data_IF_536045929355
#
_entry.id   IF_536045929355
#
_cell.length_a   1.000
_cell.length_b   1.000
_cell.length_c   1.000
_cell.angle_alpha   90.00
_cell.angle_beta   90.00
_cell.angle_gamma   90.00
#
_symmetry.space_group_name_H-M   'P 1'
#
loop_
_entity.id
_entity.type
_entity.pdbx_description
1 polymer ?
#
# COMPACT_ATOMS: atom_id res chain seq x y z
N UNK A 1 -19.17 -19.43 -9.74
CA UNK A 1 -20.18 -20.31 -10.11
C UNK A 1 -21.65 -19.74 -9.55
N UNK A 2 -22.33 -19.29 -10.46
CA UNK A 2 -23.76 -19.47 -9.90
C UNK A 2 -24.29 -20.59 -9.66
N UNK A 3 -25.30 -21.03 -7.92
CA UNK A 3 -25.71 -21.61 -7.86
C UNK A 3 -27.12 -20.93 -8.42
N UNK A 4 -27.86 -21.54 -9.32
CA UNK A 4 -29.11 -21.51 -9.69
C UNK A 4 -30.17 -21.44 -8.57
N UNK A 5 -30.40 -20.45 -7.96
CA UNK A 5 -31.55 -20.96 -6.52
C UNK A 5 -33.09 -21.07 -7.16
N UNK A 6 -33.56 -21.06 -8.30
CA UNK A 6 -34.62 -21.28 -8.77
C UNK A 6 -35.36 -20.01 -9.01
N UNK A 7 -34.96 -19.07 -8.88
CA UNK A 7 -35.05 -17.35 -9.06
C UNK A 7 -35.40 -17.25 -10.57
N UNK A 8 -36.41 -16.22 -11.07
CA UNK A 8 -36.66 -16.06 -12.10
C UNK A 8 -36.00 -14.88 -12.65
N UNK A 9 -34.93 -15.22 -13.49
CA UNK A 9 -34.47 -14.40 -14.71
C UNK A 9 -34.60 -13.24 -15.04
N UNK A 10 -34.71 -12.30 -14.70
CA UNK A 10 -35.05 -10.90 -15.17
C UNK A 10 -34.08 -10.18 -16.61
N UNK A 11 -34.58 -9.80 -17.26
CA UNK A 11 -34.26 -9.28 -18.29
C UNK A 11 -33.26 -8.33 -17.99
N UNK A 12 -32.17 -8.25 -18.95
CA UNK A 12 -30.67 -7.16 -18.36
C UNK A 12 -31.31 -6.23 -18.79
N UNK A 13 -30.90 -4.71 -18.26
CA UNK A 13 -31.30 -3.65 -18.56
C UNK A 13 -29.91 -3.30 -19.48
N UNK A 14 -30.02 -2.41 -20.89
CA UNK A 14 -29.76 -1.73 -21.89
C UNK A 14 -28.94 -0.69 -21.11
N UNK A 15 -27.62 -0.35 -21.14
CA UNK A 15 -26.81 0.77 -20.18
C UNK A 15 -25.99 1.78 -21.65
N UNK A 16 -25.87 2.57 -21.20
CA UNK A 16 -25.07 3.43 -22.46
C UNK A 16 -23.29 3.24 -21.93
N UNK A 17 -22.52 3.23 -23.03
CA UNK A 17 -21.63 3.18 -22.44
C UNK A 17 -20.56 4.20 -21.80
N UNK A 18 -20.03 3.93 -21.13
CA UNK A 18 -19.42 4.93 -19.69
C UNK A 18 -18.47 6.17 -20.48
N UNK A 19 -18.55 6.12 -22.10
CA UNK A 19 -18.06 6.80 -22.64
C UNK A 19 -16.39 7.17 -22.82
N UNK A 20 -15.66 6.21 -21.75
CA UNK A 20 -14.29 6.47 -21.95
C UNK A 20 -13.70 6.15 -23.32
N UNK A 21 -11.92 6.76 -23.53
CA UNK A 21 -11.05 5.81 -24.35
C UNK A 21 -10.21 4.75 -23.50
N UNK A 22 -10.49 4.08 -24.19
CA UNK A 22 -9.23 2.52 -24.55
C UNK A 22 -8.42 2.75 -24.71
N UNK A 23 -7.18 2.20 -24.08
CA UNK A 23 -5.86 2.69 -23.80
C UNK A 23 -4.59 1.45 -22.75
N UNK A 24 -4.37 1.27 -23.76
CA UNK A 24 -3.26 0.89 -23.26
C UNK A 24 -2.83 0.53 -21.43
N UNK A 25 -2.69 -0.67 -21.02
CA UNK A 25 -2.42 -0.42 -19.53
C UNK A 25 -0.79 -0.03 -19.41
N UNK A 26 -0.69 0.61 -19.06
CA UNK A 26 1.44 1.15 -18.62
C UNK A 26 1.68 0.16 -17.85
N UNK A 27 1.12 -0.61 -16.84
CA UNK A 27 1.77 -1.29 -15.74
C UNK A 27 1.76 -2.64 -15.84
N UNK A 28 2.69 -2.89 -15.89
CA UNK A 28 2.89 -4.70 -15.72
C UNK A 28 1.83 -5.51 -15.26
N UNK A 29 1.38 -6.19 -15.93
CA UNK A 29 -0.10 -7.52 -15.53
C UNK A 29 0.39 -7.77 -14.54
N UNK A 30 -0.56 -8.13 -13.55
CA UNK A 30 -0.60 -9.07 -12.49
C UNK A 30 -0.22 -10.53 -13.23
N UNK A 31 0.59 -11.71 -12.28
CA UNK A 31 0.61 -12.88 -13.51
C UNK A 31 0.93 -13.77 -12.63
N UNK A 32 0.36 -15.04 -12.55
CA UNK A 32 1.51 -16.28 -11.77
C UNK A 32 2.93 -16.16 -12.05
N UNK A 33 3.48 -15.57 -10.96
CA UNK A 33 5.32 -15.22 -11.04
C UNK A 33 6.01 -16.64 -10.63
N UNK A 34 5.24 -17.55 -10.06
CA UNK A 34 6.00 -18.87 -9.20
C UNK A 34 4.56 -19.91 -8.90
N UNK A 35 4.89 -20.93 -8.76
CA UNK A 35 4.44 -22.21 -7.85
C UNK A 35 4.94 -22.68 -7.03
N UNK A 36 4.48 -23.07 -6.13
CA UNK A 36 4.92 -23.58 -4.70
C UNK A 36 4.15 -25.10 -4.53
N UNK A 37 4.66 -26.04 -4.15
CA UNK A 37 4.13 -27.38 -3.41
C UNK A 37 4.22 -26.88 -1.77
N UNK A 38 2.90 -26.80 -1.31
CA UNK A 38 2.94 -26.60 0.32
C UNK A 38 2.90 -28.17 0.92
N UNK A 39 3.44 -27.56 2.15
CA UNK A 39 3.90 -29.34 3.11
C UNK A 39 2.68 -28.70 4.06
N UNK A 40 1.84 -30.57 4.25
CA UNK A 40 0.69 -30.74 4.96
C UNK A 40 1.08 -30.43 6.22
N UNK A 41 0.73 -29.59 7.58
CA UNK A 41 1.65 -28.95 8.95
C UNK A 41 0.50 -30.06 9.84
N UNK A 42 -0.50 -30.10 9.79
CA UNK A 42 -1.94 -30.50 10.34
C UNK A 42 -3.37 -31.37 9.30
N UNK A 43 -3.33 -32.51 9.94
CA UNK A 43 -4.82 -33.18 9.86
C UNK A 43 -5.72 -33.79 10.67
N UNK A 44 -6.89 -33.69 10.63
CA UNK A 44 -8.18 -33.56 11.51
C UNK A 44 -9.36 -33.81 10.12
N UNK A 45 -9.42 -34.65 10.49
CA UNK A 45 -10.62 -35.72 9.40
C UNK A 45 -10.89 -35.24 7.98
N UNK A 46 -11.48 -34.90 7.56
CA UNK A 46 -11.43 -34.37 6.00
C UNK A 46 -11.05 -32.79 6.29
N UNK A 47 -10.56 -31.70 6.80
CA UNK A 47 -9.81 -30.86 7.28
C UNK A 47 -8.03 -30.80 7.38
N UNK A 48 -7.59 -30.36 6.59
CA UNK A 48 -5.98 -30.04 6.08
C UNK A 48 -5.51 -28.93 6.71
N UNK A 49 -4.57 -28.43 7.10
CA UNK A 49 -3.74 -27.61 7.10
C UNK A 49 -2.28 -27.69 6.74
N UNK A 50 -1.95 -26.57 5.65
CA UNK A 50 -1.06 -26.56 4.44
C UNK A 50 0.17 -25.25 5.28
N UNK A 51 1.57 -25.19 4.91
CA UNK A 51 2.45 -24.28 4.99
C UNK A 51 2.84 -24.55 3.50
N UNK A 52 2.65 -23.14 3.05
CA UNK A 52 3.40 -22.13 1.86
C UNK A 52 4.75 -22.01 2.31
N UNK A 53 5.50 -22.25 3.31
CA UNK A 53 6.90 -22.03 3.58
C UNK A 53 7.21 -20.49 3.72
N UNK A 54 6.52 -19.37 3.04
CA UNK A 54 6.53 -17.93 2.73
C UNK A 54 4.95 -17.37 3.31
N UNK A 55 5.40 -15.60 3.82
CA UNK A 55 3.83 -15.38 3.56
C UNK A 55 4.32 -14.51 2.15
N UNK A 56 2.57 -14.56 1.41
CA UNK A 56 3.22 -14.55 -0.24
C UNK A 56 1.54 -13.95 -0.41
N UNK A 57 1.27 -13.28 -1.65
CA UNK A 57 0.06 -12.87 -2.43
C UNK A 57 -0.10 -14.29 -3.36
N UNK A 58 -1.13 -14.63 -3.49
CA UNK A 58 -1.52 -15.37 -4.45
C UNK A 58 -3.06 -16.31 -3.99
N UNK A 59 -2.97 -17.51 -4.96
CA UNK A 59 -4.25 -18.34 -4.91
C UNK A 59 -3.80 -19.92 -4.55
N UNK A 60 -4.64 -20.84 -4.13
CA UNK A 60 -4.39 -21.97 -3.51
C UNK A 60 -5.17 -22.74 -5.17
N UNK A 61 -4.58 -23.55 -5.76
CA UNK A 61 -4.97 -24.49 -6.48
C UNK A 61 -5.02 -25.94 -6.41
N UNK A 62 -6.22 -26.99 -6.75
CA UNK A 62 -5.94 -28.23 -6.43
C UNK A 62 -7.15 -29.07 -7.00
N UNK A 63 -6.98 -29.98 -7.29
CA UNK A 63 -7.81 -31.35 -7.65
C UNK A 63 -9.20 -31.78 -6.67
N UNK A 64 -10.42 -31.07 -7.11
CA UNK A 64 -11.14 -31.40 -6.89
C UNK A 64 -11.73 -33.17 -6.83
N UNK A 65 -11.73 -34.21 -6.65
CA UNK A 65 -12.08 -35.37 -7.07
C UNK A 65 -13.37 -36.11 -7.49
N UNK A 66 -14.05 -36.65 -8.25
CA UNK A 66 -15.18 -36.88 -8.15
C UNK A 66 -16.05 -37.21 -6.99
N UNK A 67 -17.03 -36.09 -6.75
CA UNK A 67 -17.53 -35.96 -5.59
C UNK A 67 -18.96 -35.62 -6.04
N UNK A 68 -20.28 -36.15 -4.82
CA UNK A 68 -21.28 -36.13 -5.30
C UNK A 68 -22.04 -34.70 -5.55
N UNK A 69 -23.01 -34.53 -6.68
CA UNK A 69 -23.11 -32.87 -7.13
C UNK A 69 -23.19 -31.58 -5.56
N UNK A 70 -22.88 -30.67 -5.53
CA UNK A 70 -23.35 -30.14 -4.08
C UNK A 70 -22.00 -30.61 -2.80
N UNK A 71 -21.00 -31.00 -3.20
CA UNK A 71 -20.54 -31.57 -2.15
C UNK A 71 -19.99 -29.82 -1.75
N UNK A 72 -19.28 -29.54 -0.77
CA UNK A 72 -18.54 -28.23 -0.67
C UNK A 72 -17.45 -28.53 -0.46
N UNK A 73 -16.38 -27.58 -0.67
CA UNK A 73 -14.67 -27.87 -0.68
C UNK A 73 -14.78 -26.27 0.38
N UNK A 74 -13.99 -25.85 1.14
CA UNK A 74 -14.04 -24.78 1.64
C UNK A 74 -12.36 -24.46 1.70
N UNK A 75 -11.75 -23.24 1.24
CA UNK A 75 -10.66 -23.02 1.67
C UNK A 75 -10.19 -21.83 2.24
N UNK A 76 -9.76 -21.21 3.50
CA UNK A 76 -9.51 -20.60 4.21
C UNK A 76 -7.74 -20.39 4.48
N UNK A 77 -7.35 -18.85 4.27
CA UNK A 77 -6.10 -18.18 4.15
C UNK A 77 -5.63 -17.72 5.13
N UNK A 78 -4.61 -17.49 5.89
CA UNK A 78 -4.21 -17.09 7.15
C UNK A 78 -2.41 -16.74 6.95
N UNK A 79 -2.19 -15.77 7.91
CA UNK A 79 -0.95 -15.44 7.92
C UNK A 79 -0.07 -16.14 9.09
N UNK A 80 -1.11 -16.72 9.98
CA UNK A 80 -0.28 -17.51 11.55
C UNK A 80 -1.22 -18.77 11.67
N UNK A 81 -0.78 -19.49 11.86
CA UNK A 81 -0.88 -21.21 12.52
C UNK A 81 -0.56 -21.44 13.89
N UNK A 82 -1.49 -21.94 14.75
CA UNK A 82 -0.90 -22.41 15.77
C UNK A 82 -0.67 -23.64 15.53
N UNK A 83 -0.01 -24.61 15.95
CA UNK A 83 0.18 -26.15 16.09
C UNK A 83 -0.35 -26.39 17.11
N UNK A 84 -0.80 -25.84 18.27
CA UNK A 84 -2.00 -26.54 19.87
C UNK A 84 -3.34 -26.76 19.23
N UNK A 85 -3.72 -27.38 18.95
CA UNK A 85 -5.11 -27.73 18.27
C UNK A 85 -5.50 -27.07 16.96
N UNK A 86 -4.32 -26.85 16.02
CA UNK A 86 -4.19 -27.09 14.53
C UNK A 86 -5.47 -25.75 14.65
N UNK A 87 -4.91 -24.56 14.92
CA UNK A 87 -5.94 -23.18 14.67
C UNK A 87 -4.95 -22.29 13.58
N UNK A 88 -6.32 -21.91 12.83
CA UNK A 88 -5.60 -21.40 11.59
C UNK A 88 -6.31 -19.73 12.08
N UNK A 89 -5.09 -18.72 12.15
CA UNK A 89 -5.49 -17.65 12.83
C UNK A 89 -6.10 -16.61 11.51
N UNK A 90 -7.70 -16.18 11.41
CA UNK A 90 -8.17 -15.70 10.57
C UNK A 90 -8.53 -14.00 10.18
N UNK A 91 -8.12 -13.91 12.07
CA UNK A 91 -8.47 -12.37 12.41
C UNK A 91 -7.81 -11.31 12.09
N UNK A 92 -6.56 -11.47 11.67
CA UNK A 92 -5.86 -10.39 10.88
C UNK A 92 -6.15 -10.44 9.45
N UNK A 93 -7.75 -10.43 8.95
CA UNK A 93 -8.18 -10.38 7.75
C UNK A 93 -9.25 -9.24 8.41
N UNK A 94 -9.34 -8.90 9.62
CA UNK A 94 -10.63 -8.06 9.73
C UNK A 94 -11.87 -8.42 9.50
N UNK A 95 -12.67 -7.35 9.14
CA UNK A 95 -13.55 -7.77 8.64
C UNK A 95 -13.75 -8.68 6.79
N UNK A 96 -12.66 -8.54 6.48
CA UNK A 96 -12.61 -9.18 5.07
C UNK A 96 -12.17 -11.20 5.57
N UNK A 97 -12.65 -11.62 4.95
CA UNK A 97 -12.67 -13.26 5.36
C UNK A 97 -12.13 -13.92 3.71
N UNK A 98 -10.61 -14.31 3.84
CA UNK A 98 -10.29 -15.04 2.97
C UNK A 98 -10.81 -16.14 2.73
N UNK A 99 -11.46 -16.34 2.17
CA UNK A 99 -12.29 -17.52 1.55
C UNK A 99 -12.78 -18.24 0.56
N UNK A 100 -12.61 -18.82 -0.09
CA UNK A 100 -12.95 -19.79 -1.35
C UNK A 100 -14.38 -20.83 -1.01
N UNK A 101 -15.19 -20.86 -1.70
CA UNK A 101 -16.19 -22.20 -2.07
C UNK A 101 -16.14 -22.19 -3.09
N UNK A 102 -15.80 -23.78 -3.48
CA UNK A 102 -16.02 -24.72 -4.61
C UNK A 102 -17.34 -26.15 -4.36
N UNK A 103 -17.79 -26.31 -5.47
CA UNK A 103 -19.19 -26.97 -5.65
C UNK A 103 -18.71 -27.98 -6.42
N UNK A 104 -18.70 -29.43 -6.11
CA UNK A 104 -18.54 -30.72 -6.98
C UNK A 104 -20.08 -30.42 -8.15
N UNK A 105 -19.53 -31.07 -9.43
CA UNK A 105 -20.99 -31.14 -9.92
C UNK A 105 -20.54 -32.38 -10.64
N UNK A 106 -20.09 -33.65 -9.77
CA UNK A 106 -20.10 -34.86 -10.41
C UNK A 106 -18.72 -35.54 -10.95
N UNK A 107 -17.65 -34.34 -11.48
CA UNK A 107 -16.78 -34.41 -12.22
C UNK A 107 -15.32 -34.00 -11.37
N UNK A 108 -14.70 -34.60 -12.10
CA UNK A 108 -13.05 -34.34 -11.30
C UNK A 108 -12.65 -33.20 -12.27
N UNK A 109 -12.45 -31.85 -10.76
CA UNK A 109 -11.87 -30.68 -11.98
C UNK A 109 -10.77 -29.97 -10.75
N UNK A 110 -10.05 -29.30 -11.63
CA UNK A 110 -9.10 -28.54 -10.77
C UNK A 110 -9.56 -27.32 -10.51
N UNK A 111 -9.53 -26.84 -9.65
CA UNK A 111 -10.24 -25.67 -8.58
C UNK A 111 -9.23 -24.60 -8.10
N UNK A 112 -9.93 -23.31 -8.92
CA UNK A 112 -8.30 -22.37 -8.74
C UNK A 112 -9.75 -21.11 -8.96
N UNK A 113 -9.33 -20.12 -7.90
CA UNK A 113 -9.91 -18.38 -8.21
C UNK A 113 -9.52 -18.02 -9.01
N UNK A 114 -10.42 -17.01 -9.90
CA UNK A 114 -9.95 -15.88 -11.19
C UNK A 114 -10.75 -14.81 -10.22
N UNK A 115 -9.65 -13.32 -10.39
CA UNK A 115 -9.97 -12.31 -10.26
C UNK A 115 -10.28 -11.98 -8.83
N UNK A 116 -9.22 -12.64 -7.75
CA UNK A 116 -8.94 -12.69 -6.80
C UNK A 116 -7.51 -13.02 -6.49
N UNK A 117 -6.89 -12.53 -5.64
CA UNK A 117 -6.09 -13.28 -4.51
C UNK A 117 -6.00 -12.70 -3.06
N UNK A 118 -5.33 -14.06 -2.22
CA UNK A 118 -5.27 -13.44 -0.90
C UNK A 118 -3.66 -13.15 -0.42
N UNK A 119 -4.09 -13.05 1.17
CA UNK A 119 -2.01 -12.94 1.69
C UNK A 119 -2.27 -13.68 2.86
N UNK A 120 -1.28 -14.71 2.66
CA UNK A 120 -1.13 -15.64 3.49
C UNK A 120 0.10 -16.41 3.42
N UNK A 121 0.26 -17.57 4.69
CA UNK A 121 1.22 -18.34 4.81
C UNK A 121 0.68 -19.62 4.91
N UNK A 122 -0.39 -20.02 5.61
CA UNK A 122 -0.87 -21.11 6.03
C UNK A 122 -2.49 -21.24 5.05
N UNK A 123 -2.50 -22.46 5.02
CA UNK A 123 -4.26 -22.28 3.92
C UNK A 123 -4.73 -23.57 4.61
N UNK A 124 -6.30 -23.82 5.14
CA UNK A 124 -7.05 -24.99 4.70
C UNK A 124 -7.64 -25.14 4.40
N UNK A 125 -7.96 -26.06 3.84
CA UNK A 125 -8.61 -26.75 2.94
C UNK A 125 -9.79 -27.63 3.69
N UNK A 126 -10.56 -28.08 3.74
CA UNK A 126 -12.01 -28.62 4.09
C UNK A 126 -12.73 -29.49 3.16
N UNK A 127 -12.84 -30.27 3.37
CA UNK A 127 -14.01 -31.06 2.10
C UNK A 127 -12.53 -31.92 0.95
N UNK A 128 -13.03 -32.62 0.33
CA UNK A 128 -12.19 -33.97 -0.52
C UNK A 128 -11.06 -32.93 -1.56
N UNK A 129 -10.24 -33.16 -1.46
CA UNK A 129 -8.90 -32.22 -2.64
C UNK A 129 -7.96 -33.11 -2.60
N UNK A 130 -7.09 -33.18 -3.66
CA UNK A 130 -5.81 -33.94 -4.03
C UNK A 130 -4.94 -32.68 -4.65
N UNK A 131 -3.53 -32.87 -4.19
CA UNK A 131 -2.64 -32.44 -5.10
C UNK A 131 -2.52 -30.61 -5.09
N UNK A 132 -2.72 -29.74 -3.92
CA UNK A 132 -3.00 -28.35 -3.38
C UNK A 132 -1.34 -28.18 -3.81
N UNK A 133 -1.61 -26.51 -4.98
CA UNK A 133 -0.62 -25.57 -5.27
C UNK A 133 -0.71 -24.57 -4.86
N UNK A 134 0.15 -23.82 -4.46
CA UNK A 134 0.27 -22.21 -4.13
C UNK A 134 0.63 -21.58 -5.96
N UNK A 135 -0.15 -21.04 -5.96
CA UNK A 135 -0.02 -19.71 -7.12
C UNK A 135 0.40 -18.06 -6.87
N UNK A 136 2.13 -18.09 -6.85
CA UNK A 136 2.28 -16.49 -6.19
C UNK A 136 1.99 -15.74 -7.63
N UNK A 137 0.94 -14.14 -7.22
CA UNK A 137 0.44 -13.70 -7.99
C UNK A 137 0.93 -11.91 -7.24
N UNK A 138 1.79 -11.66 -8.08
CA UNK A 138 1.61 -10.22 -7.80
C UNK A 138 1.99 -9.34 -9.51
N UNK A 139 2.00 -7.96 -9.62
CA UNK A 139 2.62 -7.18 -10.85
C UNK A 139 3.64 -7.93 -11.38
N UNK A 140 3.78 -8.13 -12.53
CA UNK A 140 4.87 -8.72 -12.85
C UNK A 140 6.64 -7.67 -13.13
N UNK A 141 6.80 -6.95 -11.88
CA UNK A 141 7.84 -6.09 -11.65
C UNK A 141 8.85 -6.84 -11.22
N UNK A 142 9.82 -6.84 -12.39
CA UNK A 142 11.61 -7.45 -11.79
C UNK A 142 11.86 -6.68 -10.70
N UNK A 143 12.43 -8.07 -10.10
CA UNK A 143 13.93 -7.35 -8.97
C UNK A 143 15.36 -6.90 -9.79
N UNK A 144 15.72 -5.76 -9.56
CA UNK A 144 16.85 -5.12 -9.77
C UNK A 144 17.95 -4.80 -9.27
N UNK A 145 17.56 -5.43 -8.20
CA UNK A 145 18.72 -5.24 -7.21
C UNK A 145 19.31 -6.28 -6.55
N UNK A 146 20.56 -6.30 -5.93
CA UNK A 146 20.66 -7.90 -5.25
C UNK A 146 22.06 -7.62 -4.08
N UNK A 147 21.52 -8.09 -2.92
CA UNK A 147 22.42 -7.96 -1.69
C UNK A 147 23.06 -9.06 -0.63
N UNK A 148 24.09 -9.41 -0.81
CA UNK A 148 24.89 -10.03 0.15
C UNK A 148 25.38 -9.74 0.83
N UNK A 149 25.31 -10.19 2.03
CA UNK A 149 26.65 -9.52 3.10
C UNK A 149 26.85 -10.94 4.20
N UNK A 150 27.81 -10.88 4.88
CA UNK A 150 28.15 -12.25 6.09
C UNK A 150 27.20 -11.95 6.88
N UNK A 151 26.41 -11.39 7.39
CA UNK A 151 25.09 -10.42 8.49
C UNK A 151 24.03 -11.54 8.03
N UNK A 152 23.68 -12.76 8.44
CA UNK A 152 22.31 -13.67 8.12
C UNK A 152 20.79 -12.72 8.67
N UNK A 153 21.13 -12.12 9.51
CA UNK A 153 19.72 -11.22 9.30
C UNK A 153 19.54 -9.93 8.14
N UNK A 154 20.88 -9.49 8.06
CA UNK A 154 20.65 -8.30 6.68
C UNK A 154 20.42 -9.10 5.46
N UNK A 155 20.83 -10.51 5.24
CA UNK A 155 20.39 -11.40 3.95
C UNK A 155 18.88 -11.95 3.93
N UNK A 156 18.58 -11.72 5.17
CA UNK A 156 16.87 -11.79 5.47
C UNK A 156 16.26 -11.18 5.22
N UNK A 157 16.46 -9.98 5.91
CA UNK A 157 16.00 -8.68 5.86
C UNK A 157 15.88 -8.15 4.10
N UNK A 158 17.01 -8.34 3.20
CA UNK A 158 16.88 -8.23 2.15
C UNK A 158 15.70 -8.82 1.18
N UNK A 159 15.80 -9.83 1.76
CA UNK A 159 14.59 -10.94 1.42
C UNK A 159 13.57 -10.80 1.37
N UNK A 160 12.70 -10.45 2.56
CA UNK A 160 12.15 -10.48 3.41
C UNK A 160 11.09 -9.08 2.82
N UNK A 161 11.69 -8.24 2.66
CA UNK A 161 11.46 -6.81 2.18
C UNK A 161 11.11 -6.53 0.57
N UNK A 162 12.20 -7.53 -0.67
CA UNK A 162 11.49 -7.74 -1.74
C UNK A 162 10.57 -8.38 -1.44
N UNK A 163 10.27 -9.86 -1.20
CA UNK A 163 8.50 -10.42 -0.62
C UNK A 163 8.11 -9.23 -0.67
N UNK A 164 8.02 -8.82 0.74
CA UNK A 164 6.77 -7.45 0.77
C UNK A 164 6.26 -6.55 0.13
N UNK A 165 7.38 -5.99 -0.67
CA UNK A 165 6.78 -4.72 -1.74
C UNK A 165 6.08 -5.56 -2.90
N UNK A 166 6.63 -6.69 -3.52
CA UNK A 166 5.86 -7.25 -4.25
C UNK A 166 4.70 -8.40 -4.15
N UNK A 167 4.28 -8.50 -2.89
CA UNK A 167 3.69 -9.10 -2.51
C UNK A 167 2.05 -8.02 -2.35
N UNK A 168 2.48 -6.50 -2.34
CA UNK A 168 1.54 -5.53 -2.06
C UNK A 168 1.39 -4.64 -3.46
N UNK A 169 2.29 -5.21 -4.53
CA UNK A 169 2.11 -4.70 -5.94
C UNK A 169 1.02 -5.27 -6.57
N UNK A 170 0.11 -5.01 -6.81
CA UNK A 170 -1.59 -5.61 -7.67
C UNK A 170 -1.96 -4.48 -8.47
N UNK A 171 -2.21 -4.78 -10.01
CA UNK A 171 -3.19 -4.23 -10.90
C UNK A 171 -2.57 -2.27 -10.89
N UNK A 172 -1.16 -2.24 -10.82
CA UNK A 172 -0.84 -1.09 -10.76
C UNK A 172 -0.82 -0.12 -9.29
N UNK A 173 -0.79 -0.89 -8.53
CA UNK A 173 -1.47 -0.38 -7.14
C UNK A 173 -0.40 -0.56 -6.28
N UNK A 174 0.21 0.43 -5.11
CA UNK A 174 1.19 -0.35 -4.07
C UNK A 174 -0.18 -0.35 -2.81
N UNK A 175 -0.15 -1.34 -2.03
CA UNK A 175 -0.99 -1.36 -0.70
C UNK A 175 -0.26 -2.48 0.48
N UNK A 176 -0.83 -1.83 1.24
CA UNK A 176 -0.27 -2.10 2.43
C UNK A 176 -0.13 -3.72 2.80
N UNK A 177 -1.39 -4.25 2.78
CA UNK A 177 -1.29 -5.72 2.54
C UNK A 177 -2.65 -6.33 1.83
N UNK A 178 -1.64 -7.46 1.24
CA UNK A 178 -2.70 -8.56 0.31
C UNK A 178 -4.00 -8.83 1.15
N UNK A 179 -3.44 -9.48 3.02
CA UNK A 179 -5.10 -9.70 2.96
C UNK A 179 -5.90 -9.18 3.88
N UNK A 180 -5.79 -7.66 4.05
CA UNK A 180 -6.94 -6.70 4.46
C UNK A 180 -6.52 -5.55 3.75
N UNK A 181 -5.96 -4.68 3.62
CA UNK A 181 -6.05 -3.76 2.98
C UNK A 181 -5.85 -3.80 1.62
N UNK A 182 -6.75 -3.73 0.60
CA UNK A 182 -6.16 -3.84 -0.82
C UNK A 182 -6.50 -2.74 -1.76
N UNK A 183 -6.63 -1.26 -1.11
CA UNK A 183 -6.68 -0.31 -1.69
C UNK A 183 -5.33 0.44 -1.65
N UNK A 184 -4.79 1.54 -2.38
CA UNK A 184 -3.73 1.92 -2.63
C UNK A 184 -3.84 2.95 -1.89
N UNK A 185 -3.47 3.07 -0.72
CA UNK A 185 -3.16 3.76 0.20
C UNK A 185 -1.92 5.01 0.12
N UNK A 186 -1.93 6.07 -0.34
CA UNK A 186 -1.49 6.70 -0.77
C UNK A 186 -0.21 7.50 0.34
N UNK A 187 -0.58 6.87 1.62
CA UNK A 187 0.56 7.43 2.78
C UNK A 187 1.85 5.98 2.54
N UNK A 188 1.11 4.94 2.65
CA UNK A 188 2.14 3.61 2.25
C UNK A 188 2.95 3.27 1.00
N UNK A 189 1.76 3.94 0.23
CA UNK A 189 2.91 3.31 -1.36
C UNK A 189 3.48 4.70 -1.24
N UNK A 190 3.46 6.14 -0.82
CA UNK A 190 5.06 7.26 -1.10
C UNK A 190 5.98 6.39 -0.23
N UNK A 191 5.67 6.31 0.99
CA UNK A 191 6.48 5.93 2.39
C UNK A 191 7.84 4.26 1.80
N UNK A 192 6.88 3.79 0.61
CA UNK A 192 7.63 2.42 -0.11
C UNK A 192 8.07 2.68 -1.57
N UNK A 193 7.80 3.86 -1.60
CA UNK A 193 8.47 4.52 -3.55
C UNK A 193 9.69 3.88 -3.80
N UNK A 194 10.64 4.76 -2.63
CA UNK A 194 12.12 5.05 -2.62
C UNK A 194 12.47 3.49 -2.38
N UNK A 195 12.28 2.52 -1.61
CA UNK A 195 13.00 1.54 -1.68
C UNK A 195 11.91 0.57 -2.86
N UNK A 196 11.30 0.84 -3.48
CA UNK A 196 10.73 -0.01 -4.18
C UNK A 196 11.04 0.00 -6.07
N UNK A 197 11.40 1.55 -6.07
CA UNK A 197 12.29 1.56 -7.06
C UNK A 197 14.01 1.39 -6.76
N UNK A 198 13.92 1.32 -5.70
CA UNK A 198 15.70 0.85 -5.97
C UNK A 198 15.87 -0.80 -5.87
N UNK A 199 14.64 -1.37 -5.08
CA UNK A 199 15.03 -3.22 -4.92
C UNK A 199 14.12 -3.66 -6.47
N UNK A 200 13.74 -2.62 -7.41
CA UNK A 200 12.59 -3.11 -8.17
C UNK A 200 12.71 -2.30 -9.55
N UNK A 201 12.28 -2.60 -10.49
CA UNK A 201 12.34 -2.11 -11.94
C UNK A 201 10.98 -1.75 -11.38
N UNK A 202 10.04 -0.47 -10.70
CA UNK A 202 9.23 -0.35 -10.23
C UNK A 202 8.50 0.28 -11.08
N UNK A 203 9.01 1.59 -11.67
CA UNK A 203 9.17 2.76 -12.32
C UNK A 203 7.33 2.90 -13.00
N UNK A 204 6.81 1.64 -14.07
CA UNK A 204 5.90 2.28 -14.66
C UNK A 204 4.85 2.11 -13.67
N UNK A 205 5.05 1.03 -12.99
CA UNK A 205 3.71 0.85 -11.37
C UNK A 205 3.57 2.22 -10.92
N UNK A 206 4.40 2.79 -10.68
CA UNK A 206 4.29 4.15 -9.92
C UNK A 206 4.16 5.51 -10.70
N UNK A 207 4.33 5.05 -12.28
CA UNK A 207 4.04 6.05 -13.16
C UNK A 207 2.80 5.83 -13.25
N UNK A 208 1.99 4.68 -13.39
CA UNK A 208 0.61 4.56 -13.58
C UNK A 208 -0.46 5.33 -12.33
N UNK A 209 -0.01 4.71 -10.77
CA UNK A 209 -0.28 5.47 -9.72
C UNK A 209 0.23 6.93 -9.51
N UNK A 210 0.94 7.57 -9.78
CA UNK A 210 0.55 8.72 -9.66
C UNK A 210 -0.11 9.48 -10.95
N UNK A 211 -0.58 8.78 -11.86
CA UNK A 211 -1.74 9.33 -12.76
C UNK A 211 -2.88 9.25 -11.95
N UNK A 212 -3.47 7.92 -11.04
CA UNK A 212 -4.57 7.82 -10.31
C UNK A 212 -4.47 8.94 -9.20
N UNK A 213 -3.79 9.43 -8.71
CA UNK A 213 -3.32 10.31 -7.82
C UNK A 213 -3.87 11.69 -8.21
N UNK A 214 -3.02 11.83 -9.34
CA UNK A 214 -3.29 13.01 -9.97
C UNK A 214 -4.79 13.21 -10.38
N UNK A 215 -5.77 11.94 -10.75
CA UNK A 215 -7.00 11.56 -11.25
C UNK A 215 -7.73 12.17 -10.31
N UNK A 216 -7.03 11.78 -8.78
CA UNK A 216 -8.63 11.79 -7.67
C UNK A 216 -7.74 12.90 -6.91
N UNK A 217 -7.40 14.02 -7.40
CA UNK A 217 -7.23 15.26 -6.80
C UNK A 217 -8.32 16.00 -6.96
N UNK A 218 -9.31 16.67 -5.59
CA UNK A 218 -10.08 17.85 -5.82
C UNK A 218 -9.46 18.93 -6.86
N UNK A 219 -10.49 19.27 -7.69
CA UNK A 219 -9.55 20.37 -8.68
C UNK A 219 -9.71 22.14 -7.48
N UNK A 220 -10.57 22.13 -6.99
CA UNK A 220 -11.11 23.40 -6.60
C UNK A 220 -10.07 23.26 -5.04
N UNK A 221 -10.14 22.19 -4.39
CA UNK A 221 -9.42 22.48 -3.11
C UNK A 221 -7.91 22.20 -3.37
N UNK A 222 -7.43 21.16 -4.03
CA UNK A 222 -6.41 20.39 -4.42
C UNK A 222 -6.36 19.38 -3.34
N UNK A 223 -7.43 18.73 -2.87
CA UNK A 223 -6.88 17.79 -1.50
C UNK A 223 -6.55 16.61 -2.70
N UNK A 224 -6.01 15.84 -2.14
CA UNK A 224 -5.56 14.42 -2.35
C UNK A 224 -5.84 13.54 -1.65
N UNK A 225 -7.20 12.81 -1.93
CA UNK A 225 -7.45 11.53 -1.71
C UNK A 225 -6.46 10.30 -0.48
N UNK A 226 -7.05 10.05 0.51
CA UNK A 226 -6.18 8.78 0.95
C UNK A 226 -6.18 7.17 -0.05
N UNK A 227 -6.60 6.74 -0.68
CA UNK A 227 -6.37 6.05 -1.58
C UNK A 227 -6.01 6.53 -3.18
N UNK A 228 -5.47 5.66 -4.17
CA UNK A 228 -5.35 5.86 -5.56
C UNK A 228 -5.55 4.84 -5.87
N UNK A 229 -6.21 4.09 -6.69
CA UNK A 229 -7.55 5.13 -7.22
C UNK A 229 -8.48 5.30 -6.60
N UNK A 230 -9.10 6.27 -6.46
CA UNK A 230 -9.68 6.57 -5.31
C UNK A 230 -11.39 6.08 -4.92
N UNK A 231 -11.58 5.53 -3.79
CA UNK A 231 -12.21 4.80 -3.57
C UNK A 231 -13.27 5.22 -2.78
N UNK A 232 -13.39 5.90 -2.03
CA UNK A 232 -13.94 7.11 -0.84
C UNK A 232 -13.17 6.73 0.18
N UNK A 233 -14.22 7.56 0.90
CA UNK A 233 -13.19 8.29 2.06
C UNK A 233 -12.41 9.65 2.14
N UNK A 234 -12.20 10.23 3.39
CA UNK A 234 -12.14 11.56 2.71
C UNK A 234 -10.26 11.57 3.55
N UNK A 235 -9.37 12.05 3.61
CA UNK A 235 -8.17 12.82 4.28
C UNK A 235 -8.11 13.56 4.50
N UNK A 236 -7.16 14.00 5.76
CA UNK A 236 -6.76 15.75 6.36
C UNK A 236 -5.58 16.20 5.60
N UNK A 237 -5.59 16.83 6.33
CA UNK A 237 -4.09 17.64 5.71
C UNK A 237 -3.00 17.39 5.88
N UNK A 238 -2.51 15.90 5.71
CA UNK A 238 -1.76 15.46 6.69
C UNK A 238 -0.48 14.71 5.56
N UNK A 239 0.73 13.84 6.58
CA UNK A 239 1.68 12.99 5.39
C UNK A 239 1.11 12.26 4.21
N UNK A 240 -0.46 12.02 3.95
CA UNK A 240 -0.56 10.94 3.23
C UNK A 240 -0.81 11.66 1.62
N UNK A 241 -1.72 12.64 1.18
CA UNK A 241 -1.90 13.36 0.18
C UNK A 241 0.02 13.98 -0.58
N UNK A 242 0.38 13.74 0.50
CA UNK A 242 2.05 13.93 0.04
C UNK A 242 2.56 13.35 -0.88
N UNK A 243 2.03 12.01 -1.16
CA UNK A 243 1.91 11.51 -2.32
C UNK A 243 2.51 11.92 -3.67
N UNK A 244 1.89 12.70 -4.07
CA UNK A 244 1.68 14.04 -5.21
C UNK A 244 3.21 14.28 -5.03
N UNK A 245 3.73 14.73 -4.22
CA UNK A 245 4.77 15.40 -4.09
C UNK A 245 5.86 14.50 -4.40
N UNK A 246 5.95 13.29 -3.54
CA UNK A 246 6.99 12.34 -2.86
C UNK A 246 7.43 11.50 -4.29
N UNK A 247 6.40 11.05 -5.20
CA UNK A 247 5.71 9.90 -6.23
C UNK A 247 6.86 10.67 -6.93
N UNK A 248 6.75 11.68 -7.81
CA UNK A 248 7.07 11.80 -8.74
C UNK A 248 8.92 12.44 -8.57
N UNK A 249 9.17 13.15 -7.70
CA UNK A 249 10.53 13.19 -6.70
C UNK A 249 11.33 12.06 -6.59
N UNK A 250 10.67 10.95 -6.56
CA UNK A 250 11.90 9.88 -6.38
C UNK A 250 11.73 9.33 -7.85
N UNK A 251 10.41 9.39 -8.63
CA UNK A 251 10.70 8.61 -9.95
C UNK A 251 11.78 9.57 -10.91
N UNK A 252 11.69 10.63 -10.98
CA UNK A 252 13.01 11.43 -11.33
C UNK A 252 14.27 10.91 -10.94
N UNK A 253 14.31 10.79 -9.52
CA UNK A 253 15.67 10.76 -8.98
C UNK A 253 16.15 9.50 -9.15
N UNK A 254 15.24 8.09 -9.65
CA UNK A 254 15.46 6.98 -10.31
C UNK A 254 15.92 6.81 -11.42
N UNK A 255 15.11 7.41 -12.13
CA UNK A 255 14.99 7.50 -13.76
C UNK A 255 15.49 8.36 -14.89
N UNK A 256 16.05 9.90 -13.99
CA UNK A 256 16.22 11.40 -14.99
C UNK A 256 14.47 11.82 -15.47
N UNK A 257 13.58 11.13 -15.82
CA UNK A 257 12.31 11.65 -16.13
C UNK A 257 12.02 13.17 -15.82
N UNK A 258 12.74 13.90 -16.29
CA UNK A 258 12.01 15.20 -15.80
C UNK A 258 10.85 15.96 -16.24
N UNK A 259 10.18 15.35 -17.50
CA UNK A 259 8.81 15.55 -18.06
C UNK A 259 8.00 15.02 -16.97
N UNK A 260 8.11 13.86 -16.23
CA UNK A 260 6.92 13.34 -15.13
C UNK A 260 7.11 14.71 -13.91
N UNK A 261 8.15 15.45 -13.62
CA UNK A 261 8.01 16.43 -12.73
C UNK A 261 7.16 18.19 -13.29
N UNK A 262 7.83 18.15 -14.55
CA UNK A 262 6.99 19.03 -15.33
C UNK A 262 5.40 18.68 -15.38
N UNK A 263 5.24 17.90 -15.40
CA UNK A 263 3.56 17.66 -15.88
C UNK A 263 2.61 17.58 -14.65
N UNK A 264 3.32 17.02 -13.17
CA UNK A 264 2.76 16.67 -12.20
C UNK A 264 2.83 18.23 -11.57
N UNK A 265 3.48 18.87 -11.94
CA UNK A 265 4.28 20.41 -10.57
C UNK A 265 2.83 20.74 -10.35
N UNK A 266 1.58 21.71 -11.30
CA UNK A 266 0.90 22.19 -11.08
C UNK A 266 0.33 21.06 -9.89
N UNK A 267 -0.06 19.91 -10.15
CA UNK A 267 -0.66 19.08 -9.28
C UNK A 267 -0.54 19.55 -7.79
N UNK A 268 1.18 19.19 -7.66
CA UNK A 268 1.73 19.41 -6.10
C UNK A 268 1.63 21.02 -5.93
N UNK A 269 1.86 21.74 -6.27
CA UNK A 269 1.46 23.22 -6.51
C UNK A 269 -0.12 23.43 -5.10
N UNK A 270 -0.92 22.78 -6.18
CA UNK A 270 -2.77 22.83 -5.44
C UNK A 270 -2.06 22.18 -3.97
N UNK A 271 -1.81 21.05 -3.82
CA UNK A 271 -1.62 19.75 -2.84
C UNK A 271 -0.76 21.06 -1.87
N UNK A 272 0.12 21.58 -1.68
CA UNK A 272 0.65 22.60 -1.09
C UNK A 272 0.08 23.61 -0.86
N UNK A 273 -1.01 24.01 -1.41
CA UNK A 273 -1.63 25.42 -1.30
C UNK A 273 -3.15 24.98 -0.01
N UNK A 274 -3.30 23.72 -0.45
CA UNK A 274 -4.25 22.88 0.39
C UNK A 274 -3.64 22.75 1.91
N UNK A 275 -2.57 22.48 2.07
CA UNK A 275 -2.19 22.43 3.15
C UNK A 275 -1.43 23.87 3.90
N UNK A 276 -1.18 24.68 3.32
CA UNK A 276 -0.92 25.89 3.60
C UNK A 276 -2.07 26.53 4.40
N UNK A 277 -3.82 26.60 3.58
CA UNK A 277 -4.47 26.61 3.98
C UNK A 277 -5.43 26.22 5.06
N UNK A 278 -5.06 24.92 5.40
CA UNK A 278 -4.80 24.56 6.36
C UNK A 278 -4.46 23.97 7.81
N UNK A 279 -3.65 25.55 7.70
CA UNK A 279 -2.44 25.95 8.78
C UNK A 279 -2.55 26.93 9.57
N UNK A 280 -2.34 27.37 10.86
CA UNK A 280 -2.72 28.21 12.16
C UNK A 280 -1.37 28.57 12.07
N UNK A 281 -0.43 29.85 12.42
CA UNK A 281 0.50 30.21 13.05
C UNK A 281 2.03 29.54 12.20
N UNK A 282 1.45 28.99 11.21
CA UNK A 282 2.76 27.92 10.29
C UNK A 282 2.96 26.37 10.42
N UNK A 283 1.68 26.05 11.48
CA UNK A 283 1.60 24.46 11.91
C UNK A 283 0.00 24.36 11.01
N UNK A 284 0.40 22.89 10.12
CA UNK A 284 -0.61 22.19 9.79
C UNK A 284 -1.77 21.47 10.54
N UNK A 285 -2.77 22.20 10.76
CA UNK A 285 -3.65 22.32 12.29
C UNK A 285 -4.99 21.20 11.89
N UNK A 286 -5.51 21.86 10.84
CA UNK A 286 -7.31 21.99 11.04
C UNK A 286 -7.37 20.42 9.94
N UNK A 287 -8.48 19.41 10.75
CA UNK A 287 -8.63 18.13 9.52
C UNK A 287 -10.24 19.56 8.92
N UNK A 288 -10.17 18.16 8.16
CA UNK A 288 -11.34 18.18 7.14
C UNK A 288 -12.64 18.21 8.45
N UNK A 289 -13.90 18.50 7.71
CA UNK A 289 -15.15 17.73 8.29
C UNK A 289 -15.31 16.20 7.46
N UNK A 290 -15.70 15.67 8.90
CA UNK A 290 -15.62 14.05 8.14
C UNK A 290 -14.43 13.63 7.79
N UNK A 291 -13.27 14.30 7.80
CA UNK A 291 -11.53 14.18 7.35
C UNK A 291 -10.94 13.13 8.64
N UNK A 292 -9.90 12.85 8.00
CA UNK A 292 -9.01 12.33 8.97
C UNK A 292 -7.75 13.00 9.04
N UNK A 293 -7.22 13.26 10.14
CA UNK A 293 -5.69 14.14 10.03
C UNK A 293 -4.79 12.67 10.67
N UNK A 294 -3.86 11.86 10.45
CA UNK A 294 -3.67 10.78 10.72
C UNK A 294 -2.29 10.97 11.88
N UNK A 295 -1.40 11.92 11.86
CA UNK A 295 -0.56 12.20 12.17
C UNK A 295 0.52 10.95 12.38
N UNK A 296 0.52 10.64 14.14
CA UNK A 296 1.79 9.33 14.17
C UNK A 296 0.53 8.04 14.17
N UNK A 297 0.79 7.33 13.72
CA UNK A 297 0.09 6.00 13.59
C UNK A 297 0.34 4.83 13.71
N UNK A 298 -0.64 4.06 14.41
CA UNK A 298 0.18 2.33 14.92
C UNK A 298 1.28 1.88 15.51
N UNK A 299 1.22 2.99 16.65
CA UNK A 299 2.47 2.85 17.43
C UNK A 299 2.35 1.18 18.56
N UNK A 300 3.20 0.90 19.38
CA UNK A 300 3.18 0.20 19.95
C UNK A 300 2.45 0.13 21.50
N UNK A 301 2.33 1.70 21.83
CA UNK A 301 1.73 2.57 22.91
C UNK A 301 0.68 3.50 22.37
N UNK A 302 0.74 4.10 23.12
CA UNK A 302 -0.50 5.38 22.72
C UNK A 302 0.54 6.45 22.19
N UNK A 303 -0.35 6.94 21.15
CA UNK A 303 0.10 8.04 20.01
C UNK A 303 0.29 9.44 21.30
N UNK A 304 2.00 9.69 20.67
CA UNK A 304 2.79 10.60 21.84
C UNK A 304 3.01 12.15 20.72
N UNK A 305 2.97 11.47 19.66
CA UNK A 305 3.00 12.94 18.53
C UNK A 305 1.96 13.85 18.72
N UNK A 306 1.78 14.97 18.58
CA UNK A 306 1.01 16.15 18.08
C UNK A 306 0.70 15.94 16.90
N UNK A 307 -0.84 15.72 16.27
CA UNK A 307 -0.83 15.83 14.36
C UNK A 307 -0.43 16.87 14.14
N UNK A 308 -0.55 18.53 14.45
CA UNK A 308 0.14 19.52 13.69
C UNK A 308 1.59 19.29 13.64
N UNK A 309 2.53 18.65 14.48
CA UNK A 309 3.52 19.00 14.38
C UNK A 309 4.25 17.38 13.25
N UNK A 310 3.61 16.57 13.11
CA UNK A 310 3.80 15.40 12.13
C UNK A 310 3.48 15.89 10.58
N UNK A 311 1.81 16.65 10.96
CA UNK A 311 1.52 17.11 9.24
C UNK A 311 2.69 18.21 8.62
N UNK A 312 2.73 19.06 9.95
CA UNK A 312 4.16 20.47 9.30
C UNK A 312 5.17 19.73 8.85
N UNK A 313 5.78 18.49 9.64
CA UNK A 313 7.01 17.82 8.99
C UNK A 313 6.75 17.50 7.57
N UNK A 314 5.51 16.58 7.11
CA UNK A 314 5.65 16.54 5.58
C UNK A 314 5.39 17.47 4.76
N UNK A 315 4.73 18.77 5.30
CA UNK A 315 4.84 20.01 4.14
C UNK A 315 5.97 20.12 4.17
N UNK A 316 7.10 20.05 5.27
CA UNK A 316 8.62 20.81 5.23
C UNK A 316 8.95 19.74 3.79
N UNK A 317 8.77 18.67 4.54
CA UNK A 317 9.78 17.63 3.02
C UNK A 317 9.07 17.94 1.88
N UNK A 318 7.63 18.17 1.42
CA UNK A 318 7.25 18.65 0.44
C UNK A 318 7.77 20.25 -0.47
N UNK A 319 8.14 21.04 0.53
CA UNK A 319 8.81 22.19 0.43
C UNK A 319 9.98 22.04 0.02
N UNK A 320 10.83 21.26 0.22
CA UNK A 320 12.15 21.06 0.21
C UNK A 320 12.43 20.37 -1.46
N UNK A 321 11.32 19.41 -1.52
CA UNK A 321 11.26 18.62 -3.01
C UNK A 321 10.89 19.40 -3.55
N UNK A 322 9.87 20.29 -3.58
CA UNK A 322 9.53 20.86 -4.39
C UNK A 322 10.47 22.39 -4.72
N UNK A 323 11.63 22.76 -3.94
CA UNK A 323 12.48 23.81 -4.36
C UNK A 323 13.59 22.80 -5.13
N UNK A 324 13.82 21.71 -4.82
CA UNK A 324 14.97 20.98 -5.77
C UNK A 324 14.26 21.07 -7.50
N UNK A 325 13.29 20.47 -7.46
CA UNK A 325 12.50 20.20 -8.51
C UNK A 325 12.02 21.47 -9.30
N UNK A 326 12.02 22.56 -8.92
CA UNK A 326 11.34 23.98 -9.62
C UNK A 326 12.73 24.24 -10.57
N UNK A 327 14.14 24.09 -9.83
CA UNK A 327 15.30 24.30 -10.60
C UNK A 327 15.00 23.44 -12.02
N UNK A 328 14.65 22.13 -12.09
CA UNK A 328 14.46 21.73 -13.04
C UNK A 328 13.53 21.86 -14.35
N UNK A 329 12.65 23.00 -13.63
CA UNK A 329 11.76 23.88 -14.74
C UNK A 329 12.35 25.05 -14.97
N UNK A 330 13.55 25.39 -14.75
CA UNK A 330 14.21 27.00 -14.75
C UNK A 330 13.66 27.54 -13.85
N UNK A 331 12.61 27.69 -12.64
CA UNK A 331 12.00 28.30 -11.96
C UNK A 331 12.49 29.18 -10.77
N UNK A 332 12.28 29.36 -9.81
CA UNK A 332 13.36 30.25 -8.44
C UNK A 332 12.70 28.65 -7.75
N UNK A 333 13.89 28.31 -7.02
CA UNK A 333 13.46 27.52 -5.84
C UNK A 333 12.94 28.51 -4.59
N UNK A 334 13.72 29.45 -4.40
CA UNK A 334 13.37 30.23 -3.55
C UNK A 334 12.06 31.00 -3.11
N UNK A 335 11.15 30.94 -3.53
CA UNK A 335 9.73 30.72 -2.73
C UNK A 335 9.42 29.36 -1.92
N UNK A 336 9.92 28.67 -2.23
CA UNK A 336 9.46 27.23 -1.86
C UNK A 336 10.65 26.78 -0.45
N UNK A 337 11.96 27.50 -0.74
CA UNK A 337 12.97 27.15 0.30
C UNK A 337 11.94 28.19 1.68
N UNK A 338 11.69 29.89 1.53
CA UNK A 338 11.43 30.31 2.29
C UNK A 338 9.95 29.77 2.75
N UNK A 339 9.31 29.43 2.30
CA UNK A 339 7.97 28.55 3.16
C UNK A 339 8.68 27.58 4.22
N UNK A 340 9.68 26.31 3.44
CA UNK A 340 10.43 25.94 4.33
C UNK A 340 10.40 26.38 5.76
N UNK A 341 11.47 27.33 5.38
CA UNK A 341 12.00 27.87 6.73
C UNK A 341 11.00 28.39 7.99
N UNK A 342 10.49 29.20 6.85
CA UNK A 342 8.94 30.03 7.77
C UNK A 342 8.53 28.43 9.09
N UNK A 343 8.04 27.48 7.86
CA UNK A 343 6.96 25.73 8.88
C UNK A 343 8.15 25.27 9.48
N UNK A 344 9.11 25.57 9.07
CA UNK A 344 10.25 24.95 10.15
C UNK A 344 10.59 25.65 11.54
N UNK A 345 10.70 26.88 11.31
CA UNK A 345 10.65 28.00 12.50
C UNK A 345 9.19 27.90 13.84
N UNK A 346 8.12 27.73 12.75
CA UNK A 346 7.01 27.84 13.72
C UNK A 346 7.35 26.14 14.37
N UNK A 347 7.32 25.02 13.47
CA UNK A 347 7.68 23.71 14.23
C UNK A 347 8.36 23.81 15.90
N UNK A 348 10.00 24.24 15.20
CA UNK A 348 10.82 24.75 16.14
C UNK A 348 10.55 25.07 17.94
N UNK A 349 9.59 26.49 17.55
CA UNK A 349 8.79 27.26 18.50
C UNK A 349 8.27 26.52 19.00
N UNK A 350 7.37 25.39 18.39
CA UNK A 350 5.80 25.50 19.61
C UNK A 350 6.14 23.88 19.81
N UNK A 351 7.24 23.13 19.63
CA UNK A 351 7.44 21.89 20.24
C UNK A 351 9.07 21.34 20.65
N UNK A 352 9.72 22.63 20.61
CA UNK A 352 11.15 22.35 20.73
C UNK A 352 11.52 22.57 22.46
N UNK A 353 12.08 22.09 23.10
CA UNK A 353 12.58 22.40 24.73
C UNK A 353 14.25 22.44 24.54
N UNK A 354 13.94 23.53 24.83
CA UNK A 354 15.93 24.15 24.79
C UNK A 354 16.54 23.44 26.33
N UNK A 355 15.31 23.07 27.69
CA UNK A 355 15.82 22.39 28.58
C UNK A 355 16.44 21.75 28.60
N UNK A 356 16.02 20.48 27.87
CA UNK A 356 16.41 19.15 27.77
C UNK A 356 16.91 18.64 26.43
N UNK A 357 16.76 19.27 25.70
CA UNK A 357 17.33 19.60 24.02
C UNK A 357 16.40 18.44 23.27
N UNK A 358 15.25 18.12 23.23
CA UNK A 358 14.21 17.45 22.84
C UNK A 358 13.07 18.20 21.96
N UNK A 359 12.21 17.70 21.42
CA UNK A 359 10.92 18.09 20.35
C UNK A 359 10.05 16.89 21.21
N UNK A 360 8.84 17.29 21.57
CA UNK A 360 7.27 16.68 22.06
C UNK A 360 7.77 16.14 23.01
N UNK A 361 8.59 16.10 24.27
CA UNK A 361 8.99 16.20 25.68
C UNK A 361 9.99 15.11 25.25
N UNK A 362 10.92 14.77 24.47
CA UNK A 362 11.78 13.37 24.40
C UNK A 362 11.27 12.41 23.59
N UNK A 363 10.09 12.27 23.05
CA UNK A 363 9.23 11.32 22.23
C UNK A 363 10.51 11.01 20.62
N UNK A 364 10.79 9.78 20.85
CA UNK A 364 11.87 9.55 19.91
C UNK A 364 11.88 9.57 18.09
N UNK A 365 10.21 9.68 18.32
CA UNK A 365 9.93 9.52 17.12
C UNK A 365 9.89 10.88 16.62
N UNK A 366 9.86 12.19 17.49
CA UNK A 366 9.55 13.56 16.76
C UNK A 366 11.35 14.18 17.16
N UNK A 367 12.01 13.47 17.58
CA UNK A 367 13.78 14.07 17.66
C UNK A 367 14.32 12.91 16.02
N UNK A 368 14.23 12.06 15.80
CA UNK A 368 14.26 11.46 14.48
C UNK A 368 13.64 12.70 13.18
N UNK A 369 12.39 12.86 13.51
CA UNK A 369 11.68 14.19 12.63
C UNK A 369 12.16 15.02 12.64
N UNK A 370 12.46 15.78 13.25
CA UNK A 370 13.28 16.81 13.73
C UNK A 370 14.87 16.90 12.86
N UNK A 371 15.50 15.59 13.39
CA UNK A 371 16.61 15.35 12.61
C UNK A 371 16.29 15.46 10.89
N UNK A 372 15.84 14.68 10.42
CA UNK A 372 15.12 14.67 9.15
C UNK A 372 15.28 15.59 8.19
N UNK A 373 14.64 16.85 8.82
CA UNK A 373 14.30 18.32 8.27
C UNK A 373 15.63 19.53 8.97
N UNK A 374 16.38 18.82 9.82
CA UNK A 374 17.27 19.46 9.85
C UNK A 374 17.39 20.73 11.42
N UNK A 375 16.48 20.15 11.73
CA UNK A 375 15.92 20.92 12.77
C UNK A 375 16.89 20.37 14.29
N UNK A 376 17.27 19.49 14.59
CA UNK A 376 18.51 19.14 15.18
C UNK A 376 19.80 19.59 15.20
N UNK A 377 20.59 19.77 16.72
CA UNK A 377 21.67 20.06 16.44
C UNK A 377 22.68 18.38 15.91
N UNK A 378 23.87 18.29 15.16
CA UNK A 378 24.35 17.27 15.29
C UNK A 378 25.62 17.16 15.79
N UNK A 379 25.56 17.35 17.10
CA UNK A 379 26.21 17.29 18.18
C UNK A 379 25.98 16.15 19.10
#
# INVERSE_FOLDING_TARGET
>A
YFRHDGGAWRPVLSAPSPGGTLCPDPCPPDRVVRKRIPVCVHRDGERTVWDAGENLSGVVSFVMPVCKPGTEVVVRHAERFSQDGGVLYTQSAGSLVQTDRYFGDGTARRCEPHFVWHGFRYFEIMGPHENPEVLIIHSDVPVCSSFLSDHAVLNWLYAATVRRLLSNQHAGVSSVGPHRHRLGYTGDGQLTCDTALTLLSAAPLYEKWLRDIADGQDPVTGHIQHTAPFYGGGGGPGGWGCAIVTVPYFLWRHTGKKELVGTYFPHMERWVAYMEAHSENGLVVREEEGGWCLGEWCTPEDVMLPEPFVNTYFLIKNLDRMAEMARLRQSSAEPWRKKAEAARHALKTAYYNEADNTFCGGVQGADAFALDIGLGNSE
#
